data_IF_159372064533
#
_entry.id   IF_159372064533
#
_cell.length_a   1.000
_cell.length_b   1.000
_cell.length_c   1.000
_cell.angle_alpha   90.00
_cell.angle_beta   90.00
_cell.angle_gamma   90.00
#
_symmetry.space_group_name_H-M   'P 1'
#
loop_
_entity.id
_entity.type
_entity.pdbx_description
1 polymer ?
#
# COMPACT_ATOMS: atom_id res chain seq x y z
N UNK A 1 -3.93 5.83 24.46
CA UNK A 1 -3.73 4.75 23.90
C UNK A 1 -2.99 4.32 22.99
N UNK A 2 -2.00 4.98 22.55
CA UNK A 2 -0.26 3.77 21.93
C UNK A 2 0.12 3.32 23.39
N UNK A 3 0.55 3.75 24.33
CA UNK A 3 0.91 3.14 25.52
C UNK A 3 0.58 1.47 26.09
N UNK A 4 -1.37 1.93 25.98
CA UNK A 4 -2.03 0.66 25.97
C UNK A 4 -1.81 -0.42 24.65
N UNK A 5 -2.03 -0.11 23.83
CA UNK A 5 -1.70 -1.06 22.56
C UNK A 5 -0.59 -1.62 22.73
N UNK A 6 1.13 -0.90 23.43
CA UNK A 6 2.35 -1.56 23.21
C UNK A 6 2.24 -2.37 24.19
N UNK A 7 1.44 -2.04 24.93
CA UNK A 7 1.63 -2.92 26.33
C UNK A 7 0.74 -4.28 26.27
N UNK A 8 -0.74 -4.03 25.77
CA UNK A 8 -1.68 -5.12 25.66
C UNK A 8 -0.92 -6.40 24.89
N UNK A 9 -0.31 -5.79 23.36
CA UNK A 9 0.40 -6.20 22.58
C UNK A 9 1.82 -6.71 22.52
N UNK A 10 2.30 -6.61 23.81
CA UNK A 10 3.70 -7.07 24.60
C UNK A 10 4.82 -6.19 23.01
N UNK A 11 4.20 -5.15 22.67
CA UNK A 11 5.70 -4.83 21.30
C UNK A 11 6.39 -4.21 21.70
N UNK A 12 6.97 -3.87 23.09
CA UNK A 12 8.06 -2.82 23.61
C UNK A 12 9.15 -4.49 24.05
N UNK A 13 8.70 -5.50 23.90
CA UNK A 13 10.25 -6.44 24.03
C UNK A 13 10.43 -6.99 22.72
N UNK A 14 9.61 -6.98 21.40
CA UNK A 14 10.34 -7.36 20.17
C UNK A 14 11.56 -6.61 20.05
N UNK A 15 12.53 -7.59 19.69
CA UNK A 15 13.82 -5.99 19.09
C UNK A 15 13.55 -5.91 18.17
N UNK A 16 12.95 -6.44 16.93
CA UNK A 16 12.85 -6.16 15.52
C UNK A 16 11.34 -5.30 15.09
N UNK A 17 10.84 -5.00 16.34
CA UNK A 17 9.41 -4.25 16.15
C UNK A 17 10.20 -3.00 16.59
N UNK A 18 9.74 -2.02 15.45
CA UNK A 18 9.67 -0.06 15.56
C UNK A 18 8.02 0.22 15.66
N UNK A 19 8.30 0.81 16.57
CA UNK A 19 6.90 1.36 16.85
C UNK A 19 7.02 3.14 16.54
N UNK A 20 6.46 3.42 15.46
CA UNK A 20 6.28 4.64 15.42
C UNK A 20 5.32 6.12 15.60
N UNK A 21 5.38 6.88 16.31
CA UNK A 21 3.95 7.54 16.51
C UNK A 21 4.63 9.24 16.48
N UNK A 22 3.50 9.77 15.98
CA UNK A 22 3.76 11.24 15.96
C UNK A 22 2.32 12.00 16.35
N UNK A 23 2.48 13.16 17.71
CA UNK A 23 1.49 13.90 17.79
C UNK A 23 0.63 14.96 17.11
N UNK A 24 1.47 15.26 15.99
CA UNK A 24 0.90 16.04 14.79
C UNK A 24 0.94 15.72 13.58
N UNK A 25 0.37 15.96 12.88
CA UNK A 25 0.42 15.53 11.15
C UNK A 25 1.34 15.81 10.49
N UNK A 26 2.43 17.64 10.75
CA UNK A 26 3.68 17.53 9.96
C UNK A 26 4.92 16.21 10.42
N UNK A 27 5.01 16.60 11.79
CA UNK A 27 5.48 15.11 12.36
C UNK A 27 5.52 14.04 11.51
N UNK A 28 3.83 13.81 11.46
CA UNK A 28 3.42 12.18 10.57
C UNK A 28 4.08 11.90 9.61
N UNK A 29 3.74 12.99 8.83
CA UNK A 29 4.51 13.21 7.18
C UNK A 29 6.05 13.15 6.96
N UNK A 30 6.29 14.14 7.96
CA UNK A 30 7.99 13.28 7.99
C UNK A 30 8.62 12.22 8.22
N UNK A 31 7.82 11.63 9.24
CA UNK A 31 8.24 9.98 9.83
C UNK A 31 8.02 9.33 8.81
N UNK A 32 6.68 9.43 8.08
CA UNK A 32 6.14 8.61 7.02
C UNK A 32 7.16 8.50 5.76
N UNK A 33 7.26 9.84 5.05
CA UNK A 33 8.28 9.97 4.51
C UNK A 33 9.42 8.95 4.27
N UNK A 34 10.15 8.93 5.54
CA UNK A 34 11.17 8.98 6.07
C UNK A 34 11.57 7.52 5.77
N UNK A 35 9.98 6.90 6.66
CA UNK A 35 10.28 5.17 6.69
C UNK A 35 9.47 4.70 4.69
N UNK A 36 9.06 5.34 4.33
CA UNK A 36 9.03 4.76 3.11
C UNK A 36 9.80 4.19 2.13
N UNK A 37 11.06 5.54 2.39
CA UNK A 37 12.48 5.60 1.05
C UNK A 37 12.81 4.05 1.58
N UNK A 38 12.56 3.17 2.58
CA UNK A 38 13.40 1.69 3.78
C UNK A 38 12.39 1.15 3.58
N UNK A 39 10.68 1.17 2.97
CA UNK A 39 10.15 0.13 2.77
C UNK A 39 9.92 -0.89 1.82
N UNK A 40 10.18 -2.43 1.94
CA UNK A 40 10.01 -3.20 1.21
C UNK A 40 8.74 -3.78 0.82
N UNK A 41 8.35 -3.48 2.03
CA UNK A 41 6.63 -4.27 1.75
C UNK A 41 5.34 -3.90 2.77
N UNK A 42 4.83 -3.40 1.91
CA UNK A 42 3.48 -3.10 2.65
C UNK A 42 2.17 -3.43 2.81
N UNK A 43 1.89 -3.69 4.63
CA UNK A 43 0.65 -4.42 4.87
C UNK A 43 -0.39 -3.40 5.67
N UNK A 44 -0.95 -3.70 4.79
CA UNK A 44 -2.01 -2.08 4.85
C UNK A 44 -3.57 -2.64 5.01
N UNK A 45 -4.57 -1.95 5.37
CA UNK A 45 -5.98 -1.72 4.80
C UNK A 45 -5.97 -1.21 3.01
N UNK A 46 -7.04 -1.81 2.17
CA UNK A 46 -7.59 -1.43 1.10
C UNK A 46 -7.77 -0.12 0.75
N UNK A 47 -6.99 1.51 1.29
CA UNK A 47 -7.57 2.13 1.36
C UNK A 47 -6.77 3.33 0.17
N UNK A 48 -5.59 3.77 0.51
CA UNK A 48 -4.73 4.63 -0.40
C UNK A 48 -3.37 3.98 -1.46
N UNK A 49 -4.12 2.93 -1.86
CA UNK A 49 -3.63 1.80 -2.61
C UNK A 49 -2.25 2.02 -3.59
N UNK A 50 -3.02 3.32 -4.50
CA UNK A 50 -2.58 4.13 -5.80
C UNK A 50 -0.87 4.95 -5.46
N UNK A 51 -0.92 5.66 -4.30
CA UNK A 51 0.08 6.04 -3.58
C UNK A 51 1.17 5.23 -3.81
N UNK A 52 1.10 3.80 -2.53
CA UNK A 52 2.34 3.11 -2.98
C UNK A 52 2.41 2.30 -3.28
N UNK A 53 1.50 1.86 -4.64
CA UNK A 53 1.81 0.91 -5.50
C UNK A 53 2.55 2.10 -6.56
N UNK A 54 2.14 2.87 -6.77
CA UNK A 54 2.74 3.53 -8.23
C UNK A 54 4.56 3.97 -7.78
N UNK A 55 4.97 3.53 -6.10
CA UNK A 55 6.20 4.30 -5.64
C UNK A 55 7.32 2.61 -5.71
N UNK A 56 6.32 1.69 -6.36
CA UNK A 56 6.60 -0.09 -6.88
C UNK A 56 6.83 -0.71 -5.42
N UNK A 57 6.44 -0.42 -4.17
CA UNK A 57 5.72 -1.05 -3.19
C UNK A 57 4.80 -2.50 -3.38
N UNK A 58 5.40 -3.41 -2.85
CA UNK A 58 4.12 -4.79 -3.17
C UNK A 58 3.18 -4.72 -1.85
N UNK A 59 1.90 -4.55 -2.02
CA UNK A 59 0.95 -4.90 -0.57
C UNK A 59 0.33 -5.38 -0.82
N UNK A 60 0.27 -6.05 0.76
CA UNK A 60 -0.11 -7.24 1.41
C UNK A 60 -1.62 -6.72 1.90
N UNK A 61 -2.73 -7.05 1.34
CA UNK A 61 -3.89 -6.38 2.08
C UNK A 61 -5.05 -7.12 3.36
N UNK A 62 -5.04 -6.51 4.16
CA UNK A 62 -5.54 -6.70 5.19
C UNK A 62 -7.26 -6.99 4.58
N UNK A 63 -8.23 -7.77 5.30
CA UNK A 63 -9.71 -7.92 4.89
C UNK A 63 -10.34 -6.24 4.80
N UNK A 64 -10.92 -6.07 3.52
CA UNK A 64 -11.56 -4.64 3.23
C UNK A 64 -12.77 -4.80 4.56
N UNK A 65 -13.32 -3.74 4.89
CA UNK A 65 -14.35 -3.24 5.91
C UNK A 65 -15.32 -2.71 5.47
N UNK A 66 -15.32 -1.86 4.39
CA UNK A 66 -16.27 -1.17 3.43
C UNK A 66 -16.11 -1.34 2.23
N UNK A 67 -17.63 -0.90 1.30
CA UNK A 67 -17.56 -1.07 0.10
C UNK A 67 -16.47 -0.50 -0.89
N UNK A 68 -16.18 0.55 -0.31
CA UNK A 68 -15.05 1.26 -0.93
C UNK A 68 -13.80 0.47 -0.93
N UNK A 69 -13.44 -0.12 0.37
CA UNK A 69 -11.93 -0.90 0.16
C UNK A 69 -12.44 -2.08 -0.51
N UNK A 70 -13.79 -2.40 -0.99
CA UNK A 70 -13.38 -4.00 -1.43
C UNK A 70 -13.51 -3.53 -2.78
N UNK A 71 -13.28 -2.34 -3.60
CA UNK A 71 -13.20 -1.47 -4.91
C UNK A 71 -11.82 -1.70 -5.12
N UNK A 72 -11.03 -0.96 -4.03
CA UNK A 72 -9.66 -0.83 -4.37
C UNK A 72 -8.71 -2.17 -3.80
N UNK A 73 -9.48 -2.98 -3.34
CA UNK A 73 -9.19 -4.38 -3.25
C UNK A 73 -8.66 -5.20 -4.82
N UNK A 74 -10.31 -5.20 -5.38
CA UNK A 74 -10.45 -5.46 -6.72
C UNK A 74 -9.58 -4.58 -7.57
N UNK A 75 -9.42 -3.70 -7.66
CA UNK A 75 -7.92 -2.46 -8.99
C UNK A 75 -6.86 -3.56 -8.70
N UNK A 76 -6.61 -3.53 -7.14
CA UNK A 76 -5.01 -3.22 -7.12
C UNK A 76 -5.23 -4.71 -7.30
N UNK A 77 -5.59 -6.11 -7.19
CA UNK A 77 -5.46 -7.11 -7.36
C UNK A 77 -5.02 -7.22 -9.17
N UNK A 78 -6.46 -6.39 -9.80
CA UNK A 78 -6.31 -6.76 -11.18
C UNK A 78 -4.84 -5.87 -11.79
N UNK A 79 -4.52 -5.18 -11.38
CA UNK A 79 -3.00 -4.93 -11.71
C UNK A 79 -1.89 -5.53 -11.08
N UNK A 80 -2.36 -6.31 -10.66
CA UNK A 80 -0.79 -7.63 -9.81
C UNK A 80 -0.18 -6.83 -9.14
N UNK A 81 -0.44 -5.85 -8.48
CA UNK A 81 0.25 -4.45 -7.83
C UNK A 81 0.09 -5.53 -5.99
N UNK A 82 -0.23 -6.46 -5.75
CA UNK A 82 -0.64 -6.69 -4.24
C UNK A 82 -1.78 -8.20 -4.25
N UNK A 83 -1.93 -8.29 -2.75
CA UNK A 83 -2.61 -9.76 -2.63
C UNK A 83 -3.23 -9.62 -1.78
N UNK A 84 -4.14 -10.75 -0.76
CA UNK A 84 -4.78 -10.54 -0.10
C UNK A 84 -3.41 -11.14 1.23
N UNK A 85 -3.56 -10.63 2.51
CA UNK A 85 -3.28 -11.62 3.22
C UNK A 85 -3.68 -12.48 4.14
N UNK A 86 -3.01 -13.41 4.20
CA UNK A 86 -3.28 -15.23 4.41
C UNK A 86 -3.36 -15.39 6.12
N UNK A 87 -3.84 -16.01 6.66
CA UNK A 87 -3.66 -16.22 8.24
C UNK A 87 -2.69 -15.64 9.02
N UNK A 88 -2.43 -14.44 9.97
CA UNK A 88 -1.47 -14.07 10.27
C UNK A 88 -0.65 -15.15 11.13
N UNK A 89 -1.24 -15.81 11.81
CA UNK A 89 -0.72 -16.71 12.56
C UNK A 89 0.51 -17.66 11.34
N UNK A 90 0.76 -17.92 10.71
CA UNK A 90 1.30 -18.47 9.97
C UNK A 90 2.06 -17.65 8.51
N UNK A 91 2.29 -16.20 9.34
CA UNK A 91 2.82 -15.20 8.77
C UNK A 91 4.50 -15.58 8.19
N UNK A 92 5.06 -16.41 8.75
CA UNK A 92 6.13 -16.70 8.59
C UNK A 92 6.72 -18.07 7.50
N UNK A 93 5.77 -18.49 7.10
CA UNK A 93 5.55 -19.57 6.51
C UNK A 93 5.34 -18.92 4.91
N UNK A 94 4.14 -18.42 5.07
CA UNK A 94 3.68 -17.99 3.40
C UNK A 94 4.36 -16.35 3.15
N UNK A 95 5.03 -15.70 3.95
CA UNK A 95 5.45 -14.26 3.38
C UNK A 95 6.51 -14.48 2.68
N UNK A 96 7.76 -15.77 3.42
CA UNK A 96 8.66 -16.34 3.18
C UNK A 96 8.56 -16.61 1.75
N UNK A 97 7.99 -17.66 1.05
CA UNK A 97 7.45 -18.21 0.08
C UNK A 97 7.08 -17.67 -0.68
N UNK A 98 6.72 -15.91 -0.29
CA UNK A 98 6.05 -15.02 -1.45
C UNK A 98 7.30 -14.58 -1.74
N UNK A 99 8.44 -14.54 -0.70
CA UNK A 99 9.73 -13.79 -1.43
C UNK A 99 10.80 -14.43 -1.98
N UNK A 100 10.69 -15.52 -1.60
CA UNK A 100 11.14 -16.59 -2.00
C UNK A 100 11.02 -16.64 -3.70
N UNK A 101 9.80 -16.67 -3.71
CA UNK A 101 9.39 -17.33 -5.36
C UNK A 101 9.67 -15.47 -6.40
N UNK A 102 9.34 -14.86 -5.69
CA UNK A 102 9.76 -13.22 -6.55
C UNK A 102 8.41 -13.00 -6.47
N UNK A 103 7.38 -13.27 -6.31
CA UNK A 103 6.35 -13.06 -6.74
C UNK A 103 6.26 -11.22 -5.94
N UNK A 104 6.27 -11.14 -4.56
CA UNK A 104 6.10 -9.76 -4.34
C UNK A 104 7.06 -8.85 -5.02
N UNK A 105 8.03 -9.18 -5.62
CA UNK A 105 9.16 -8.13 -6.66
C UNK A 105 8.67 -7.95 -8.04
N UNK A 106 7.15 -8.97 -8.59
CA UNK A 106 6.91 -8.94 -9.43
C UNK A 106 5.68 -7.90 -9.09
N UNK A 107 5.15 -8.03 -8.03
CA UNK A 107 3.99 -7.23 -7.72
C UNK A 107 4.33 -5.77 -7.54
N UNK A 108 5.73 -5.33 -7.20
CA UNK A 108 6.36 -4.16 -7.09
C UNK A 108 6.11 -3.66 -8.59
N UNK A 109 6.63 -4.56 -9.37
CA UNK A 109 6.97 -4.13 -10.18
C UNK A 109 5.62 -3.63 -11.53
N UNK A 110 4.95 -4.76 -11.51
CA UNK A 110 3.90 -4.15 -11.83
C UNK A 110 2.79 -2.84 -11.00
N UNK A 111 2.87 -2.65 -9.91
CA UNK A 111 2.54 -1.47 -9.51
C UNK A 111 3.06 -0.53 -9.89
N UNK A 112 4.39 -0.38 -10.11
CA UNK A 112 5.24 0.79 -10.71
C UNK A 112 4.99 1.17 -11.82
N UNK A 113 4.51 -0.35 -13.08
CA UNK A 113 4.93 0.28 -14.53
C UNK A 113 2.64 0.83 -14.27
N UNK A 114 2.25 0.23 -13.88
CA UNK A 114 0.19 0.38 -13.82
C UNK A 114 -0.21 0.99 -13.18
N UNK A 115 0.03 1.71 -11.46
CA UNK A 115 -0.59 2.57 -10.71
C UNK A 115 -0.40 4.02 -11.58
N UNK A 116 -1.53 4.64 -11.88
CA UNK A 116 -1.84 6.23 -12.34
C UNK A 116 -0.95 6.82 -11.29
N UNK A 117 -0.02 7.77 -11.83
CA UNK A 117 0.63 8.53 -11.04
C UNK A 117 0.93 10.14 -10.65
N UNK A 118 -0.05 10.65 -11.74
CA UNK A 118 -0.22 11.76 -12.29
C UNK A 118 -1.88 12.31 -12.32
N UNK A 119 -2.27 11.41 -11.24
CA UNK A 119 -4.05 11.61 -11.34
C UNK A 119 -4.51 13.36 -11.03
N UNK A 120 -3.84 13.86 -10.20
CA UNK A 120 -4.15 15.50 -9.80
C UNK A 120 -3.74 16.14 -10.79
N UNK A 121 -2.51 15.79 -12.01
CA UNK A 121 -2.64 16.41 -13.63
C UNK A 121 -3.67 16.60 -13.92
N UNK A 122 -4.09 15.12 -14.07
CA UNK A 122 -5.32 14.79 -14.96
C UNK A 122 -6.59 15.87 -14.53
N UNK A 123 -7.14 15.47 -13.57
CA UNK A 123 -8.15 16.09 -12.78
C UNK A 123 -7.60 17.39 -13.21
N UNK A 124 -6.66 18.69 -13.10
CA UNK A 124 -6.51 19.75 -13.51
C UNK A 124 -6.38 20.14 -15.01
N UNK A 125 -6.18 19.24 -16.12
CA UNK A 125 -6.19 18.90 -16.95
C UNK A 125 -7.59 19.09 -17.34
N UNK A 126 -8.62 18.51 -16.90
CA UNK A 126 -9.92 17.93 -17.02
C UNK A 126 -10.16 19.51 -16.76
N UNK A 127 -10.22 19.88 -15.55
CA UNK A 127 -11.72 21.08 -14.82
C UNK A 127 -10.73 22.12 -15.75
N UNK A 128 -9.42 22.75 -15.93
CA UNK A 128 -8.97 24.07 -16.25
C UNK A 128 -9.11 24.37 -17.52
N UNK A 129 -8.48 23.14 -18.18
CA UNK A 129 -8.28 22.88 -19.68
C UNK A 129 -9.36 22.31 -20.67
N UNK A 130 -9.80 21.76 -20.32
CA UNK A 130 -11.50 21.49 -20.87
C UNK A 130 -11.17 20.44 -21.79
N UNK A 131 -9.87 20.03 -21.38
CA UNK A 131 -9.46 18.53 -22.28
C UNK A 131 -9.92 17.41 -21.71
N UNK A 132 -10.42 17.00 -22.67
CA UNK A 132 -10.75 15.26 -22.56
C UNK A 132 -9.55 14.66 -22.62
N UNK A 133 -8.78 14.16 -21.22
CA UNK A 133 -7.62 13.15 -21.44
C UNK A 133 -7.83 11.89 -22.73
N UNK A 134 -8.02 11.79 -23.68
CA UNK A 134 -7.89 10.48 -24.14
C UNK A 134 -7.18 9.57 -23.53
N UNK A 135 -7.89 8.37 -22.60
CA UNK A 135 -7.51 7.48 -21.98
C UNK A 135 -6.70 6.54 -22.67
N UNK A 136 -6.23 6.21 -23.70
CA UNK A 136 -5.23 5.29 -24.85
C UNK A 136 -4.71 4.09 -23.80
N UNK A 137 -4.71 4.29 -22.66
CA UNK A 137 -3.45 3.81 -21.50
C UNK A 137 -4.21 2.96 -20.45
N UNK A 138 -5.71 2.63 -20.38
CA UNK A 138 -6.29 1.76 -19.42
C UNK A 138 -6.86 0.62 -19.58
N UNK A 139 -5.59 -0.51 -19.87
CA UNK A 139 -5.82 -1.70 -19.86
C UNK A 139 -6.97 -1.70 -18.83
N UNK A 140 -8.44 -1.67 -19.36
CA UNK A 140 -9.38 -2.08 -18.34
C UNK A 140 -9.64 -3.76 -19.32
N UNK A 141 -8.94 -5.04 -18.42
CA UNK A 141 -9.31 -6.40 -18.59
C UNK A 141 -10.26 -6.63 -17.58
#
# INVERSE_FOLDING_TARGET
YYQKMVSSCNLGKCKNVNLVYAEDKTTYFKIFNKLLRTTDILWTKPSELTFYSGLGIPIIMSEPIGSQEKYNRGWLLAIGAGVDSLDPRYGDEWLFDWLDSGWLAEAAMEGFLDAPKMGTYHIENIVLKHKTIEIDDVHLL
#
